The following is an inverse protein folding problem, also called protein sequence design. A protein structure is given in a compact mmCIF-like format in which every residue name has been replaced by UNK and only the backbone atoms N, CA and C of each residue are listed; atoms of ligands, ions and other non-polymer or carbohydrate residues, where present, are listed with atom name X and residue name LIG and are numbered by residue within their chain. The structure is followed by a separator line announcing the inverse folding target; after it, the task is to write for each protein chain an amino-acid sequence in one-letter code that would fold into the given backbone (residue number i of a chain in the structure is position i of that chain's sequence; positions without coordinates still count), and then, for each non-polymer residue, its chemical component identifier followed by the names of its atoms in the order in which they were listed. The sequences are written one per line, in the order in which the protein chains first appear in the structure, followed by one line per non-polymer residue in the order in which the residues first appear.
data_IF_963151365490
#
_entry.id   IF_963151365490
#
_cell.length_a   1.000
_cell.length_b   1.000
_cell.length_c   1.000
_cell.angle_alpha   90.00
_cell.angle_beta   90.00
_cell.angle_gamma   90.00
#
_symmetry.space_group_name_H-M   'P 1'
#
loop_
_entity.id
_entity.type
_entity.pdbx_description
1 polymer ?
#
# COMPACT_ATOMS: atom_id res chain seq x y z
N UNK A 1 -0.67 -14.09 13.77
CA UNK A 1 -2.00 -13.89 14.28
C UNK A 1 -2.18 -12.56 15.00
N UNK A 2 -1.41 -12.47 16.24
CA UNK A 2 -1.49 -11.43 17.16
C UNK A 2 -0.60 -10.44 16.82
N UNK A 3 0.07 -10.06 15.50
CA UNK A 3 0.35 -9.16 15.04
C UNK A 3 -0.88 -8.72 14.01
N UNK A 4 -1.67 -9.24 13.22
CA UNK A 4 -2.91 -8.48 12.27
C UNK A 4 -4.12 -7.76 13.50
N UNK A 5 -3.78 -8.74 14.50
CA UNK A 5 -5.23 -8.48 15.57
C UNK A 5 -4.50 -6.90 15.76
N UNK A 6 -3.52 -6.82 16.20
CA UNK A 6 -3.00 -5.67 16.78
C UNK A 6 -3.29 -4.62 16.07
N UNK A 7 -2.84 -4.76 14.64
CA UNK A 7 -2.79 -3.84 13.51
C UNK A 7 -4.48 -3.48 13.53
N UNK A 8 -5.25 -4.50 13.02
CA UNK A 8 -6.45 -4.48 13.38
C UNK A 8 -7.36 -3.26 14.16
N UNK A 9 -7.01 -3.43 15.21
CA UNK A 9 -7.42 -2.78 16.44
C UNK A 9 -6.93 -1.16 16.39
N UNK A 10 -5.86 -1.04 16.58
CA UNK A 10 -5.09 0.32 16.00
C UNK A 10 -5.86 0.52 15.35
N UNK A 11 -5.81 0.45 13.84
CA UNK A 11 -6.53 0.83 12.72
C UNK A 11 -8.28 1.41 12.73
N UNK A 12 -8.58 0.63 13.77
CA UNK A 12 -9.81 0.99 14.25
C UNK A 12 -9.72 1.70 15.09
N UNK A 13 -9.17 2.24 15.91
CA UNK A 13 -9.29 3.31 17.20
C UNK A 13 -8.80 4.23 16.33
N UNK A 14 -7.93 4.47 15.15
CA UNK A 14 -7.40 5.81 14.60
C UNK A 14 -8.99 6.13 13.58
N UNK A 15 -9.63 5.23 12.67
CA UNK A 15 -10.59 5.58 12.31
C UNK A 15 -12.18 6.44 13.23
N UNK A 16 -12.22 5.63 14.23
CA UNK A 16 -13.17 6.12 15.03
C UNK A 16 -12.95 7.68 15.78
N UNK A 17 -10.94 7.57 16.28
CA UNK A 17 -10.97 8.75 16.46
C UNK A 17 -11.31 9.93 15.34
N UNK A 18 -10.58 9.58 14.03
CA UNK A 18 -10.76 10.54 12.92
C UNK A 18 -12.57 10.98 12.56
N UNK A 19 -13.34 9.63 13.08
CA UNK A 19 -14.22 10.00 12.93
C UNK A 19 -15.95 11.02 13.86
N UNK A 20 -14.59 10.57 15.09
CA UNK A 20 -15.32 11.39 16.19
C UNK A 20 -14.51 13.18 16.38
N UNK A 21 -13.63 13.34 15.81
CA UNK A 21 -13.28 14.65 15.39
C UNK A 21 -13.50 15.75 14.22
N UNK A 22 -14.07 14.55 12.72
CA UNK A 22 -14.07 15.95 11.66
C UNK A 22 -15.72 15.34 11.38
N UNK A 23 -16.47 14.08 12.09
CA UNK A 23 -17.66 14.16 11.74
C UNK A 23 -17.58 13.29 10.15
N UNK A 24 -18.93 12.53 10.03
CA UNK A 24 -18.96 11.49 8.78
C UNK A 24 -18.88 12.40 7.45
N UNK A 25 -19.53 13.68 7.37
CA UNK A 25 -19.35 14.38 6.27
C UNK A 25 -18.23 15.19 5.95
N UNK A 26 -17.46 15.87 6.48
CA UNK A 26 -16.09 16.24 6.85
C UNK A 26 -14.92 15.05 6.25
N UNK A 27 -15.19 14.03 6.56
CA UNK A 27 -14.51 12.34 6.65
C UNK A 27 -13.88 12.54 5.67
N UNK A 28 -15.88 12.14 4.79
CA UNK A 28 -15.49 11.85 3.18
C UNK A 28 -14.92 12.73 2.12
N UNK A 29 -14.71 14.18 2.45
CA UNK A 29 -13.87 14.62 1.52
C UNK A 29 -12.45 15.01 1.74
N UNK A 30 -12.02 14.80 2.75
CA UNK A 30 -10.75 14.37 3.16
C UNK A 30 -9.73 13.48 2.22
N UNK A 31 -8.74 13.28 1.57
CA UNK A 31 -7.65 12.51 0.72
C UNK A 31 -7.15 11.91 2.56
N UNK A 32 -6.68 12.33 3.55
CA UNK A 32 -5.83 12.13 4.23
C UNK A 32 -6.16 12.72 5.70
N UNK A 33 -7.35 12.19 6.00
CA UNK A 33 -7.64 12.87 7.26
C UNK A 33 -7.00 12.19 8.62
N UNK A 34 -6.57 11.12 8.48
CA UNK A 34 -5.05 11.37 10.00
C UNK A 34 -3.83 12.20 9.40
N UNK A 35 -3.27 12.52 9.33
CA UNK A 35 -2.35 13.34 8.89
C UNK A 35 -2.84 15.36 9.16
N UNK A 36 -4.05 15.40 8.85
CA UNK A 36 -4.76 16.66 8.98
C UNK A 36 -5.07 16.61 10.56
N UNK A 37 -5.63 15.49 10.97
CA UNK A 37 -5.74 15.42 12.50
C UNK A 37 -4.88 15.60 13.14
N UNK A 38 -3.48 14.99 13.05
CA UNK A 38 -2.34 15.41 13.62
C UNK A 38 -1.64 16.85 13.21
N UNK A 39 -1.86 17.43 12.39
CA UNK A 39 -1.75 18.93 11.89
C UNK A 39 -2.18 20.10 12.79
N UNK A 40 -3.72 19.97 13.39
CA UNK A 40 -4.44 20.28 13.98
C UNK A 40 -4.31 20.11 15.81
N UNK A 41 -3.45 18.86 16.22
CA UNK A 41 -3.26 18.55 17.67
C UNK A 41 -1.83 19.40 17.95
N UNK A 42 -1.87 19.91 18.55
CA UNK A 42 -0.50 20.99 18.98
C UNK A 42 -0.56 20.76 20.18
N UNK A 43 0.61 20.32 20.80
CA UNK A 43 1.05 19.94 22.56
C UNK A 43 1.58 20.91 22.64
N UNK A 44 1.03 22.61 23.00
CA UNK A 44 1.63 23.20 23.90
C UNK A 44 2.67 22.48 24.93
N UNK A 45 3.57 22.50 25.09
CA UNK A 45 4.53 22.25 25.54
C UNK A 45 5.69 20.97 26.00
N UNK A 46 5.53 20.41 24.90
CA UNK A 46 6.47 19.21 24.27
C UNK A 46 7.22 19.50 23.25
N UNK A 47 8.39 19.44 23.13
CA UNK A 47 9.66 19.65 22.85
C UNK A 47 9.55 19.40 20.79
N UNK A 48 8.24 18.62 20.41
CA UNK A 48 8.03 18.44 19.01
C UNK A 48 6.85 19.18 18.65
N UNK A 49 7.21 20.62 18.50
CA UNK A 49 6.01 21.64 17.81
C UNK A 49 5.56 21.01 16.58
N UNK A 50 6.03 19.78 15.48
CA UNK A 50 5.63 19.64 14.52
C UNK A 50 5.91 18.28 14.18
N UNK A 51 5.20 17.89 14.99
CA UNK A 51 4.51 15.70 15.04
C UNK A 51 4.23 15.76 13.24
N UNK A 52 4.17 16.08 12.58
CA UNK A 52 2.94 16.14 11.12
C UNK A 52 4.50 16.01 10.13
N UNK A 53 6.12 16.50 10.41
CA UNK A 53 7.03 16.02 9.91
C UNK A 53 7.34 15.16 10.73
N UNK A 54 7.27 14.30 11.85
CA UNK A 54 8.05 13.18 12.30
C UNK A 54 6.95 12.13 11.81
N UNK A 55 5.84 12.12 11.41
CA UNK A 55 4.71 11.37 10.94
C UNK A 55 4.88 11.23 9.64
N UNK A 56 5.32 12.00 8.47
CA UNK A 56 5.60 12.25 7.48
C UNK A 56 6.82 11.48 7.03
N UNK A 57 8.17 11.44 7.79
CA UNK A 57 9.18 11.32 7.79
C UNK A 57 9.01 9.09 7.96
N UNK A 58 8.47 8.87 9.26
CA UNK A 58 7.95 7.33 9.24
C UNK A 58 7.11 6.79 8.04
N UNK A 59 6.23 7.34 7.70
CA UNK A 59 5.40 7.04 6.24
C UNK A 59 6.52 7.38 5.09
N UNK A 60 7.24 8.04 4.88
CA UNK A 60 7.97 7.58 3.93
C UNK A 60 9.26 6.72 3.89
N UNK A 61 9.77 6.30 5.20
CA UNK A 61 10.24 5.17 5.30
C UNK A 61 9.17 3.79 5.05
N UNK A 62 8.82 4.02 5.55
CA UNK A 62 7.36 2.90 5.46
C UNK A 62 7.53 2.58 3.98
N UNK A 63 7.04 3.39 3.33
CA UNK A 63 7.02 3.42 1.89
C UNK A 63 7.89 2.59 1.23
N UNK A 64 9.07 3.18 1.72
CA UNK A 64 10.91 2.65 0.79
C UNK A 64 10.76 1.62 0.94
N UNK A 65 10.69 0.99 2.19
CA UNK A 65 10.80 -0.70 2.84
C UNK A 65 9.42 -1.11 1.93
N UNK A 66 8.38 -0.48 2.09
CA UNK A 66 7.31 -1.50 0.96
C UNK A 66 7.49 -1.56 -0.09
N UNK A 67 7.80 -0.73 -1.12
CA UNK A 67 8.64 -0.41 -2.30
C UNK A 67 9.73 -1.71 -2.46
N UNK A 68 10.22 -1.38 -2.11
CA UNK A 68 11.45 -2.48 -1.97
C UNK A 68 11.15 -3.36 -1.90
N UNK A 69 10.34 -4.28 -0.77
CA UNK A 69 9.91 -5.16 -0.42
C UNK A 69 9.11 -6.20 -2.33
N UNK A 70 8.03 -5.26 -2.69
CA UNK A 70 7.62 -5.39 -4.08
C UNK A 70 8.49 -5.53 -4.91
N UNK A 71 9.26 -4.39 -5.31
CA UNK A 71 10.45 -4.88 -6.43
C UNK A 71 11.23 -6.06 -6.28
N UNK A 72 11.58 -6.71 -4.77
CA UNK A 72 12.16 -7.84 -4.60
C UNK A 72 10.96 -8.92 -5.03
N UNK A 73 9.82 -9.10 -4.54
CA UNK A 73 9.31 -9.93 -4.85
C UNK A 73 8.86 -10.54 -6.30
N UNK A 74 8.95 -9.01 -6.89
CA UNK A 74 8.18 -9.22 -8.31
C UNK A 74 9.77 -9.82 -9.03
N UNK A 75 10.40 -9.40 -8.66
CA UNK A 75 11.64 -9.74 -9.31
C UNK A 75 11.73 -11.57 -8.75
N UNK A 76 11.68 -11.73 -7.89
CA UNK A 76 11.91 -13.14 -7.38
C UNK A 76 10.61 -14.09 -8.03
N UNK A 77 9.10 -13.45 -7.98
CA UNK A 77 8.35 -14.23 -8.58
C UNK A 77 8.22 -14.32 -10.40
N UNK A 78 8.98 -13.43 -11.44
CA UNK A 78 9.24 -13.33 -12.62
C UNK A 78 10.14 -14.60 -12.98
N UNK A 79 11.16 -14.51 -12.27
CA UNK A 79 12.25 -15.35 -12.23
C UNK A 79 11.52 -16.87 -12.44
N UNK A 80 11.10 -17.20 -11.15
CA UNK A 80 10.40 -18.34 -10.84
C UNK A 80 9.55 -18.58 -12.64
N UNK A 81 8.54 -17.86 -13.13
CA UNK A 81 7.73 -17.99 -14.05
C UNK A 81 8.30 -18.51 -15.12
N UNK A 82 9.33 -17.79 -14.94
CA UNK A 82 10.12 -18.12 -16.76
C UNK A 82 11.19 -18.85 -16.47
N UNK A 83 11.85 -19.36 -15.23
CA UNK A 83 12.53 -20.76 -14.95
C UNK A 83 13.73 -19.87 -14.93
N UNK A 84 14.45 -18.83 -14.92
CA UNK A 84 15.64 -18.31 -15.20
C UNK A 84 16.23 -18.53 -13.76
N UNK A 85 17.76 -18.57 -13.90
CA UNK A 85 18.82 -19.02 -13.12
C UNK A 85 18.60 -17.54 -12.49
N UNK A 86 19.28 -17.34 -11.00
CA UNK A 86 19.61 -16.51 -10.20
C UNK A 86 20.62 -15.67 -10.36
N UNK A 87 21.35 -15.78 -11.77
CA UNK A 87 22.06 -14.37 -12.24
C UNK A 87 21.64 -13.86 -13.14
N UNK A 88 20.36 -13.93 -13.43
CA UNK A 88 19.49 -13.05 -14.45
C UNK A 88 18.60 -12.02 -13.44
N UNK A 89 18.93 -12.22 -11.86
CA UNK A 89 18.27 -11.37 -10.60
C UNK A 89 18.15 -10.00 -11.27
N UNK A 90 19.83 -10.07 -11.59
CA UNK A 90 19.86 -8.21 -11.43
C UNK A 90 18.96 -7.81 -12.39
N UNK A 91 18.65 -8.22 -13.74
CA UNK A 91 18.14 -7.49 -14.92
C UNK A 91 16.77 -7.56 -14.80
N UNK A 92 16.32 -8.38 -13.78
CA UNK A 92 14.70 -8.70 -13.42
C UNK A 92 14.62 -7.24 -12.24
N UNK A 93 15.24 -7.05 -11.46
CA UNK A 93 15.02 -5.87 -10.61
C UNK A 93 15.49 -4.70 -11.10
N UNK A 94 15.90 -4.43 -12.37
CA UNK A 94 16.15 -3.25 -13.31
C UNK A 94 14.97 -3.19 -13.91
N UNK A 95 14.50 -4.32 -14.27
CA UNK A 95 13.00 -4.35 -15.68
C UNK A 95 12.00 -4.06 -14.37
N UNK A 96 11.65 -4.20 -12.89
CA UNK A 96 10.90 -3.81 -11.74
C UNK A 96 10.56 -2.61 -11.88
N UNK A 97 12.02 -2.24 -11.71
CA UNK A 97 11.90 -0.81 -11.20
C UNK A 97 11.63 0.42 -12.19
N UNK A 98 12.08 -0.09 -13.44
CA UNK A 98 11.64 0.46 -15.21
C UNK A 98 10.37 0.29 -14.81
N UNK A 99 9.47 -0.64 -14.90
CA UNK A 99 7.89 -0.75 -14.55
C UNK A 99 7.17 0.17 -13.91
N UNK A 100 7.74 0.39 -12.35
CA UNK A 100 6.95 0.82 -11.47
C UNK A 100 7.68 2.31 -11.50
N UNK A 101 8.94 2.97 -11.79
CA UNK A 101 8.85 4.10 -12.42
C UNK A 101 7.81 4.43 -13.61
N UNK A 102 7.66 3.95 -14.30
CA UNK A 102 6.65 4.23 -15.46
C UNK A 102 5.48 4.37 -15.13
N UNK A 103 5.27 3.60 -14.14
CA UNK A 103 3.84 3.18 -13.67
C UNK A 103 3.08 4.58 -12.67
N UNK A 104 4.66 5.43 -12.55
CA UNK A 104 4.42 6.63 -10.95
C UNK A 104 4.31 7.63 -11.90
N UNK A 105 4.40 7.55 -13.21
CA UNK A 105 4.36 8.58 -14.29
C UNK A 105 3.37 8.90 -14.85
N UNK A 106 1.97 7.96 -14.54
CA UNK A 106 1.10 7.72 -15.02
C UNK A 106 -0.14 8.85 -14.63
N UNK A 107 0.10 8.81 -13.31
CA UNK A 107 -1.03 9.87 -12.67
C UNK A 107 -0.17 11.57 -12.20
N UNK A 108 -1.08 11.94 -13.15
CA UNK A 108 -0.45 13.76 -13.26
C UNK A 108 -0.81 14.33 -11.93
N UNK A 109 -1.82 14.19 -10.98
CA UNK A 109 -2.19 14.32 -9.64
C UNK A 109 -2.66 13.56 -8.47
N UNK A 110 -2.51 13.64 -7.61
CA UNK A 110 -2.91 12.53 -6.68
C UNK A 110 -4.54 12.55 -6.01
N UNK A 111 -5.19 13.17 -6.77
CA UNK A 111 -6.71 13.36 -7.31
C UNK A 111 -6.97 11.71 -8.35
N UNK A 112 -6.11 12.25 -9.64
CA UNK A 112 -5.94 10.95 -10.05
C UNK A 112 -5.38 9.43 -10.20
N UNK A 113 -4.61 9.83 -9.48
CA UNK A 113 -3.61 8.37 -9.18
C UNK A 113 -5.17 7.76 -7.77
N UNK A 114 -5.85 8.50 -6.90
CA UNK A 114 -6.89 8.08 -6.34
C UNK A 114 -8.42 7.27 -7.11
N UNK A 115 -8.56 7.81 -8.11
CA UNK A 115 -9.70 7.48 -9.29
C UNK A 115 -9.16 6.35 -9.58
N UNK A 116 -7.55 6.11 -10.31
CA UNK A 116 -7.39 5.20 -11.34
C UNK A 116 -7.40 4.19 -9.35
N UNK A 117 -6.79 4.09 -8.56
CA UNK A 117 -6.99 2.99 -7.70
C UNK A 117 -8.56 2.51 -7.17
N UNK A 118 -9.28 3.62 -7.46
CA UNK A 118 -10.78 3.41 -7.10
C UNK A 118 -11.24 2.14 -8.49
N UNK A 119 -11.12 2.65 -9.56
CA UNK A 119 -11.15 2.44 -10.50
C UNK A 119 -11.05 0.86 -10.75
N UNK A 120 -9.13 0.69 -10.77
CA UNK A 120 -8.63 -1.16 -11.10
C UNK A 120 -9.02 -1.72 -9.45
N UNK A 121 -9.11 -1.22 -8.44
CA UNK A 121 -9.46 -1.99 -7.01
C UNK A 121 -10.29 -3.42 -6.87
N UNK A 122 -11.77 -2.75 -7.53
CA UNK A 122 -12.28 -4.01 -7.55
C UNK A 122 -11.88 -4.81 -8.52
N UNK A 123 -11.91 -5.13 -9.61
CA UNK A 123 -11.26 -5.61 -10.62
C UNK A 123 -10.01 -6.58 -10.18
N UNK A 124 -8.88 -6.07 -9.74
CA UNK A 124 -7.63 -6.74 -8.88
C UNK A 124 -8.65 -7.32 -7.58
N UNK A 125 -8.90 -7.11 -6.74
CA UNK A 125 -9.65 -7.87 -5.74
C UNK A 125 -10.04 -9.08 -6.17
N UNK A 126 -11.50 -8.98 -7.19
CA UNK A 126 -12.04 -10.20 -7.81
C UNK A 126 -10.90 -11.14 -8.33
N UNK A 127 -9.74 -10.26 -9.07
CA UNK A 127 -8.97 -11.05 -9.70
C UNK A 127 -8.23 -12.40 -8.55
N UNK A 128 -7.66 -11.47 -7.53
CA UNK A 128 -6.75 -12.17 -6.27
C UNK A 128 -7.62 -13.27 -5.55
N UNK A 129 -8.62 -13.07 -4.98
CA UNK A 129 -9.59 -13.37 -4.19
C UNK A 129 -10.41 -14.18 -5.22
N UNK A 130 -10.25 -14.46 -6.18
CA UNK A 130 -12.07 -15.36 -6.53
C UNK A 130 -11.16 -16.22 -7.61
N UNK A 131 -10.69 -15.14 -8.90
CA UNK A 131 -10.00 -15.89 -10.11
C UNK A 131 -8.72 -16.99 -10.02
N UNK A 132 -8.19 -16.36 -8.98
CA UNK A 132 -6.54 -16.56 -8.80
C UNK A 132 -6.47 -18.13 -8.26
N UNK A 133 -7.46 -18.49 -7.02
CA UNK A 133 -8.03 -19.47 -6.19
C UNK A 133 -8.34 -20.62 -6.85
N UNK A 134 -9.09 -20.63 -7.97
CA UNK A 134 -10.10 -21.27 -8.64
C UNK A 134 -9.09 -21.59 -9.81
N UNK A 135 -8.07 -20.83 -10.29
CA UNK A 135 -7.24 -21.42 -11.22
C UNK A 135 -6.62 -22.17 -10.74
N UNK A 136 -6.00 -21.77 -9.18
CA UNK A 136 -5.12 -22.98 -8.79
C UNK A 136 -5.87 -24.45 -8.11
N UNK A 137 -6.78 -24.12 -8.17
CA UNK A 137 -7.64 -25.81 -7.65
C UNK A 137 -7.91 -25.95 -8.97
N UNK A 138 -7.75 -25.83 -9.83
CA UNK A 138 -8.00 -26.50 -11.28
C UNK A 138 -7.06 -27.49 -11.26
N UNK A 139 -5.69 -26.17 -11.62
CA UNK A 139 -4.19 -26.74 -11.67
C UNK A 139 -4.32 -27.97 -10.94
N UNK A 140 -4.23 -27.70 -9.26
CA UNK A 140 -4.18 -28.79 -8.71
C UNK A 140 -4.54 -30.32 -8.76
N UNK A 141 -5.88 -30.18 -9.65
CA UNK A 141 -6.23 -31.17 -9.55
C UNK A 141 -6.47 -32.08 -10.98
N UNK A 142 -5.65 -31.49 -11.66
CA UNK A 142 -5.25 -32.07 -13.25
C UNK A 142 -3.29 -32.62 -12.59
N UNK A 143 -3.14 -31.83 -11.55
CA UNK A 143 -1.69 -32.96 -11.54
C UNK A 143 -1.91 -33.97 -10.48
N UNK A 144 -2.54 -34.58 -9.60
CA UNK A 144 -3.19 -35.40 -9.16
C UNK A 144 -3.88 -36.65 -9.51
#
# INVERSE_FOLDING_TARGET
MTSTLLSGVILTVVVFLCLAVYGEGVLAEKLLPSLQMLERVSFTGLFLTRQDLLLLWFWMVSACIFLSGTVYYGAFLGMRLFRQGTEKRKNWLWGWLIVLFLASLLPENMAEAYRLRLLLSPWLNLFYLLILPVILLILRKRRG
#
